data_IF_542346516409
#
_entry.id   IF_542346516409
#
_cell.length_a   1.000
_cell.length_b   1.000
_cell.length_c   1.000
_cell.angle_alpha   90.00
_cell.angle_beta   90.00
_cell.angle_gamma   90.00
#
_symmetry.space_group_name_H-M   'P 1'
#
loop_
_entity.id
_entity.type
_entity.pdbx_description
1 polymer ?
#
# COMPACT_ATOMS: atom_id res chain seq x y z
N UNK A 1 -7.85 7.16 24.24
CA UNK A 1 -7.68 5.67 24.86
C UNK A 1 -7.06 4.97 23.51
N UNK A 2 -5.67 4.65 23.45
CA UNK A 2 -5.40 3.52 22.54
C UNK A 2 -5.28 3.32 21.08
N UNK A 3 -4.68 4.73 20.57
CA UNK A 3 -3.67 4.52 19.33
C UNK A 3 -3.66 2.91 18.33
N UNK A 4 -4.03 3.05 16.84
CA UNK A 4 -4.21 1.70 16.19
C UNK A 4 -2.73 1.47 16.51
N UNK A 5 -1.62 1.99 16.76
CA UNK A 5 -0.12 1.30 17.92
C UNK A 5 -0.73 0.89 18.66
N UNK A 6 -1.86 0.70 19.08
CA UNK A 6 -1.61 0.03 20.45
C UNK A 6 -2.70 -1.71 20.32
N UNK A 7 -3.32 -1.68 19.04
CA UNK A 7 -3.47 -3.24 18.45
C UNK A 7 -2.46 -4.29 18.06
N UNK A 8 -1.74 -3.95 18.13
CA UNK A 8 -0.61 -4.18 17.20
C UNK A 8 0.94 -4.45 18.08
N UNK A 9 0.91 -3.49 19.10
CA UNK A 9 1.98 -3.66 20.15
C UNK A 9 3.30 -3.79 19.82
N UNK A 10 3.86 -4.00 18.47
CA UNK A 10 5.04 -3.70 18.03
C UNK A 10 5.49 -2.88 17.16
N UNK A 11 6.48 -2.11 17.10
CA UNK A 11 6.92 -0.93 15.77
C UNK A 11 6.84 -1.91 14.52
N UNK A 12 5.81 -1.01 14.04
CA UNK A 12 5.36 -1.87 12.42
C UNK A 12 6.63 -1.73 11.10
N UNK A 13 7.57 -1.21 12.08
CA UNK A 13 9.56 -0.92 11.07
C UNK A 13 9.45 -2.91 10.73
N UNK A 14 9.46 -3.92 11.03
CA UNK A 14 9.38 -5.08 10.42
C UNK A 14 8.69 -5.28 9.21
N UNK A 15 7.72 -4.49 8.94
CA UNK A 15 7.09 -4.37 7.96
C UNK A 15 7.32 -3.83 6.83
N UNK A 16 8.30 -2.94 6.88
CA UNK A 16 9.01 -2.53 5.58
C UNK A 16 9.64 -3.11 4.69
N UNK A 17 10.01 -4.65 4.87
CA UNK A 17 10.90 -5.32 3.88
C UNK A 17 9.53 -6.29 3.72
N UNK A 18 8.60 -6.57 3.73
CA UNK A 18 7.03 -7.05 3.31
C UNK A 18 6.67 -5.57 2.54
N UNK A 19 7.01 -4.35 2.58
CA UNK A 19 6.38 -3.42 1.28
C UNK A 19 7.73 -3.74 0.74
N UNK A 20 8.94 -3.47 0.68
CA UNK A 20 9.56 -4.05 -0.50
C UNK A 20 8.96 -5.05 -1.07
N UNK A 21 8.93 -5.91 -0.62
CA UNK A 21 8.62 -7.15 -1.18
C UNK A 21 7.48 -7.36 -2.64
N UNK A 22 6.51 -6.99 -1.86
CA UNK A 22 5.36 -6.44 -2.56
C UNK A 22 5.61 -5.69 -3.90
N UNK A 23 6.63 -4.41 -3.54
CA UNK A 23 6.99 -3.96 -5.03
C UNK A 23 7.86 -4.69 -5.82
N UNK A 24 8.37 -5.69 -5.48
CA UNK A 24 9.41 -6.86 -6.48
C UNK A 24 8.48 -7.22 -6.79
N UNK A 25 7.61 -8.06 -6.11
CA UNK A 25 6.19 -8.77 -7.07
C UNK A 25 5.40 -8.36 -7.99
N UNK A 26 5.44 -6.70 -7.39
CA UNK A 26 4.36 -5.99 -8.87
C UNK A 26 5.50 -5.95 -9.91
N UNK A 27 6.87 -5.74 -9.86
CA UNK A 27 7.95 -5.09 -10.44
C UNK A 27 7.87 -6.51 -11.51
N UNK A 28 8.48 -7.58 -11.08
CA UNK A 28 8.28 -8.79 -11.36
C UNK A 28 7.20 -9.02 -12.49
N UNK A 29 5.87 -8.80 -12.63
CA UNK A 29 4.59 -8.54 -13.41
C UNK A 29 4.63 -7.47 -14.53
N UNK A 30 4.95 -6.44 -14.09
CA UNK A 30 5.16 -5.36 -15.31
C UNK A 30 6.46 -5.38 -16.07
N UNK A 31 7.48 -5.16 -15.29
CA UNK A 31 8.79 -4.78 -16.27
C UNK A 31 8.76 -6.11 -17.26
N UNK A 32 8.94 -7.12 -17.37
CA UNK A 32 8.78 -8.40 -18.61
C UNK A 32 7.84 -8.16 -19.90
N UNK A 33 6.50 -7.47 -19.29
CA UNK A 33 5.79 -6.86 -19.97
C UNK A 33 6.29 -5.72 -21.02
N UNK A 34 6.43 -4.70 -20.08
CA UNK A 34 6.95 -3.43 -20.56
C UNK A 34 8.45 -3.38 -21.45
N UNK A 35 9.53 -4.67 -21.05
CA UNK A 35 10.06 -4.60 -21.90
C UNK A 35 10.05 -5.40 -23.23
N UNK A 36 8.39 -6.46 -23.45
CA UNK A 36 8.39 -6.96 -24.68
C UNK A 36 7.64 -5.90 -25.08
N UNK A 37 6.93 -5.12 -24.54
CA UNK A 37 6.34 -3.89 -25.21
C UNK A 37 7.09 -3.17 -25.60
N UNK A 38 8.31 -2.86 -25.53
CA UNK A 38 9.55 -1.92 -26.02
C UNK A 38 9.22 -0.53 -25.39
N UNK A 39 8.35 -0.38 -24.16
CA UNK A 39 8.80 0.82 -22.84
C UNK A 39 9.72 1.18 -21.65
N UNK A 40 10.79 0.09 -22.56
CA UNK A 40 12.03 0.35 -21.71
C UNK A 40 12.74 -0.67 -22.51
N UNK A 41 14.28 -0.25 -22.59
CA UNK A 41 15.38 -0.84 -23.31
C UNK A 41 16.91 -0.83 -22.18
N UNK A 42 17.62 -2.13 -21.96
CA UNK A 42 18.10 -2.23 -20.88
C UNK A 42 19.29 -1.77 -21.52
N UNK A 43 20.50 -1.44 -20.84
CA UNK A 43 21.82 -1.02 -21.54
C UNK A 43 22.59 -2.66 -21.12
N UNK A 44 22.70 -2.69 -19.81
CA UNK A 44 22.85 -3.78 -18.92
C UNK A 44 22.41 -5.30 -19.18
N UNK A 45 23.37 -6.14 -18.92
CA UNK A 45 22.83 -7.68 -19.29
C UNK A 45 21.61 -7.82 -18.86
N UNK A 46 20.63 -8.51 -20.38
CA UNK A 46 19.60 -9.01 -19.76
C UNK A 46 19.63 -10.25 -18.94
N UNK A 47 18.69 -10.50 -17.98
CA UNK A 47 18.31 -11.50 -17.03
C UNK A 47 17.17 -11.96 -17.46
N UNK A 48 15.71 -11.84 -16.19
CA UNK A 48 15.04 -12.32 -16.01
C UNK A 48 13.64 -11.81 -17.01
N UNK A 49 13.90 -12.13 -18.26
CA UNK A 49 12.29 -11.45 -19.61
C UNK A 49 13.10 -10.35 -19.91
N UNK A 50 14.55 -10.53 -20.14
CA UNK A 50 15.15 -9.04 -20.36
C UNK A 50 15.28 -7.55 -19.41
N UNK A 51 14.87 -8.02 -18.16
CA UNK A 51 14.96 -7.32 -16.85
C UNK A 51 16.46 -7.46 -16.61
N UNK A 52 17.40 -6.67 -16.06
CA UNK A 52 17.78 -6.81 -15.14
C UNK A 52 17.90 -7.53 -13.98
N UNK A 53 19.19 -8.26 -12.86
CA UNK A 53 18.60 -8.52 -11.71
C UNK A 53 18.16 -6.95 -10.94
N UNK A 54 20.18 -6.58 -10.66
CA UNK A 54 19.49 -4.98 -10.22
C UNK A 54 18.56 -4.20 -10.29
N UNK A 55 17.80 -4.62 -11.36
CA UNK A 55 16.15 -3.66 -11.23
C UNK A 55 15.40 -4.24 -9.58
N UNK A 56 15.19 -5.39 -10.05
CA UNK A 56 14.05 -6.75 -8.87
C UNK A 56 14.90 -5.77 -7.60
N UNK A 57 15.82 -6.11 -7.16
CA UNK A 57 17.12 -5.77 -6.01
C UNK A 57 16.91 -4.38 -5.48
N UNK A 58 16.72 -2.97 -6.76
CA UNK A 58 16.73 -2.13 -6.46
C UNK A 58 15.22 -1.92 -5.96
N UNK A 59 14.15 -2.26 -6.22
CA UNK A 59 13.01 -1.55 -6.26
C UNK A 59 12.89 -2.57 -4.14
N UNK A 60 13.11 -3.34 -4.28
CA UNK A 60 13.45 -4.25 -2.89
C UNK A 60 13.99 -3.29 -2.00
N UNK A 61 14.73 -2.70 -2.34
CA UNK A 61 15.45 -2.01 -1.61
C UNK A 61 14.81 -0.69 -1.28
N UNK A 62 14.63 0.02 -2.23
CA UNK A 62 14.26 1.30 -2.37
C UNK A 62 13.11 1.56 -1.55
N UNK A 63 11.93 0.57 -1.91
CA UNK A 63 10.83 0.58 -0.99
C UNK A 63 10.68 0.75 0.20
N UNK A 64 11.91 -1.13 0.60
CA UNK A 64 11.86 -1.09 2.10
C UNK A 64 12.75 -0.25 2.75
N UNK A 65 13.16 1.34 1.96
CA UNK A 65 13.93 1.75 2.88
C UNK A 65 12.89 3.00 3.22
N UNK A 66 12.41 3.51 2.31
CA UNK A 66 11.73 4.61 2.55
C UNK A 66 10.01 4.16 2.92
N UNK A 67 9.37 2.94 3.34
CA UNK A 67 8.79 2.38 3.88
C UNK A 67 9.44 2.54 5.91
N UNK A 68 11.00 1.72 5.60
CA UNK A 68 11.30 1.99 7.20
C UNK A 68 11.71 3.52 7.61
N UNK A 69 11.78 4.37 6.84
CA UNK A 69 12.14 5.66 6.99
C UNK A 69 10.81 6.65 7.26
N UNK A 70 9.05 5.79 7.04
CA UNK A 70 8.33 6.29 6.76
C UNK A 70 7.40 5.82 8.03
N UNK A 71 7.63 4.96 8.61
CA UNK A 71 7.30 4.09 9.80
C UNK A 71 7.82 4.72 10.88
N UNK A 72 8.97 5.37 10.79
CA UNK A 72 10.04 5.37 11.99
C UNK A 72 9.57 6.96 11.94
N UNK A 73 9.42 8.08 11.21
CA UNK A 73 8.89 9.26 11.72
C UNK A 73 7.83 9.11 12.18
N UNK A 74 6.57 8.21 11.22
CA UNK A 74 5.06 8.33 11.75
C UNK A 74 5.50 7.47 13.69
N UNK A 75 6.22 6.38 14.11
CA UNK A 75 6.42 6.22 15.75
C UNK A 75 6.78 7.25 15.77
N UNK A 76 7.09 8.34 15.68
CA UNK A 76 7.91 9.32 16.57
C UNK A 76 6.81 10.86 16.62
N UNK A 77 5.78 10.60 15.48
CA UNK A 77 4.88 11.58 15.83
C UNK A 77 3.64 11.22 16.43
N UNK A 78 3.23 12.19 17.51
CA UNK A 78 2.21 11.67 18.42
C UNK A 78 1.01 12.34 17.48
N UNK A 79 0.71 13.24 16.51
CA UNK A 79 0.09 13.59 15.41
C UNK A 79 0.21 13.39 14.26
N UNK A 80 0.84 12.35 14.00
CA UNK A 80 0.65 11.41 12.83
C UNK A 80 -0.79 10.86 12.29
N UNK A 81 -1.06 11.68 11.23
CA UNK A 81 -2.38 11.52 11.00
C UNK A 81 -3.50 10.14 11.55
N UNK A 82 -4.50 10.79 11.94
CA UNK A 82 -6.09 9.89 12.83
C UNK A 82 -6.01 8.92 10.75
N UNK A 83 -5.86 7.58 11.60
CA UNK A 83 -6.57 6.25 10.79
C UNK A 83 -6.98 6.41 9.25
N UNK A 84 -5.41 6.05 8.55
CA UNK A 84 -6.38 6.25 7.16
C UNK A 84 -8.01 5.76 6.94
N UNK A 85 -8.85 6.46 6.50
CA UNK A 85 -9.99 5.69 5.87
C UNK A 85 -10.28 4.86 5.43
N UNK A 86 -11.41 3.64 6.33
CA UNK A 86 -11.58 2.30 6.05
C UNK A 86 -11.93 2.04 4.39
N UNK A 87 -11.90 3.30 3.53
CA UNK A 87 -12.72 3.06 2.54
C UNK A 87 -11.04 3.12 1.59
N UNK A 88 -10.07 4.15 1.81
CA UNK A 88 -8.79 4.08 1.13
C UNK A 88 -8.01 2.44 1.09
N UNK A 89 -8.07 2.24 2.72
CA UNK A 89 -7.70 0.65 3.38
C UNK A 89 -8.21 -0.71 2.23
N UNK A 90 -9.40 -0.37 1.92
CA UNK A 90 -10.27 -1.56 0.79
C UNK A 90 -9.17 -1.15 0.02
N UNK A 91 -9.35 0.27 -0.72
CA UNK A 91 -9.08 0.34 -2.48
C UNK A 91 -7.73 0.17 -2.48
N UNK A 92 -6.61 0.56 -2.03
CA UNK A 92 -5.62 0.00 -2.27
C UNK A 92 -5.26 -1.22 -2.66
N UNK A 93 -5.21 -2.51 -1.69
CA UNK A 93 -4.98 -3.36 -2.31
C UNK A 93 -5.39 -4.23 -3.12
N UNK A 94 -7.04 -3.73 -3.68
CA UNK A 94 -7.75 -3.81 -4.58
C UNK A 94 -7.34 -3.28 -5.87
N UNK A 95 -6.48 -2.10 -5.70
CA UNK A 95 -6.10 -1.46 -6.93
C UNK A 95 -4.72 -2.66 -7.37
N UNK A 96 -4.01 -2.63 -6.59
CA UNK A 96 -2.64 -3.28 -6.53
C UNK A 96 -3.21 -5.19 -7.29
N UNK A 97 -4.09 -5.84 -6.38
CA UNK A 97 -4.85 -6.72 -7.17
C UNK A 97 -5.42 -6.81 -8.66
N UNK A 98 -5.96 -5.71 -8.48
CA UNK A 98 -6.71 -5.99 -10.09
C UNK A 98 -5.48 -5.49 -10.88
N UNK A 99 -4.48 -5.04 -11.18
CA UNK A 99 -3.63 -4.26 -11.84
C UNK A 99 -2.44 -5.71 -12.24
N UNK A 100 -2.51 -5.93 -11.01
CA UNK A 100 -1.11 -7.16 -11.07
C UNK A 100 -2.38 -8.83 -11.89
N UNK A 101 -3.19 -8.85 -11.51
CA UNK A 101 -3.97 -9.93 -12.36
C UNK A 101 -4.22 -9.23 -14.34
N UNK A 102 -4.10 -8.39 -14.26
CA UNK A 102 -4.02 -7.53 -15.69
C UNK A 102 -2.77 -7.86 -16.41
N UNK A 103 -1.41 -7.53 -15.81
CA UNK A 103 0.11 -7.75 -15.63
C UNK A 103 0.37 -9.16 -16.01
N UNK A 104 -0.05 -10.20 -14.79
CA UNK A 104 -0.31 -11.61 -15.35
C UNK A 104 -0.88 -12.32 -15.68
N UNK A 105 -1.65 -11.56 -16.49
CA UNK A 105 -2.72 -12.01 -18.21
C UNK A 105 -1.84 -12.24 -18.90
N UNK A 106 -1.32 -10.92 -19.16
CA UNK A 106 -0.02 -10.43 -20.59
C UNK A 106 0.81 -11.25 -19.80
N UNK A 107 1.77 -11.07 -19.07
CA UNK A 107 2.76 -12.36 -18.75
C UNK A 107 2.66 -13.59 -19.06
N UNK A 108 1.41 -14.11 -18.57
CA UNK A 108 1.06 -15.37 -19.04
C UNK A 108 0.99 -15.71 -20.45
N UNK A 109 0.11 -14.76 -21.14
CA UNK A 109 -0.07 -14.56 -22.83
C UNK A 109 1.31 -14.27 -23.28
N UNK A 110 2.65 -13.64 -22.99
CA UNK A 110 3.60 -13.62 -23.38
C UNK A 110 4.72 -15.07 -23.08
N UNK A 111 4.24 -15.72 -22.00
CA UNK A 111 5.34 -16.81 -21.67
C UNK A 111 6.08 -16.35 -20.84
N UNK A 112 5.72 -15.62 -19.92
CA UNK A 112 6.72 -15.13 -18.39
C UNK A 112 6.02 -15.76 -17.24
N UNK A 113 5.80 -17.13 -17.53
CA UNK A 113 5.54 -18.22 -16.47
C UNK A 113 5.91 -17.55 -15.13
N UNK A 114 7.37 -17.80 -14.90
CA UNK A 114 8.17 -17.53 -13.89
C UNK A 114 8.07 -16.22 -13.39
N UNK A 115 8.13 -15.15 -13.77
CA UNK A 115 7.07 -14.00 -13.15
C UNK A 115 6.15 -13.72 -12.91
N UNK A 116 5.32 -14.77 -13.82
CA UNK A 116 3.76 -14.14 -13.15
C UNK A 116 3.76 -15.15 -12.19
N UNK A 117 3.99 -16.89 -11.95
CA UNK A 117 3.95 -17.19 -10.98
C UNK A 117 4.25 -16.63 -8.93
N UNK A 118 5.57 -16.01 -9.53
CA UNK A 118 6.41 -15.38 -8.22
C UNK A 118 5.18 -14.04 -7.79
N UNK A 119 5.28 -12.92 -8.62
CA UNK A 119 4.67 -12.17 -8.54
C UNK A 119 3.03 -12.15 -8.35
N UNK A 120 2.47 -12.81 -8.58
CA UNK A 120 0.69 -13.20 -8.40
C UNK A 120 1.30 -14.04 -7.00
N UNK A 121 2.10 -14.94 -6.64
CA UNK A 121 2.53 -15.51 -5.56
C UNK A 121 2.29 -14.81 -4.04
N UNK A 122 2.90 -13.52 -4.31
CA UNK A 122 3.11 -12.90 -3.68
C UNK A 122 1.70 -11.83 -3.30
N UNK A 123 1.56 -10.93 -4.16
CA UNK A 123 0.36 -10.30 -4.62
C UNK A 123 -1.08 -10.71 -4.04
N UNK A 124 -1.22 -11.71 -4.15
CA UNK A 124 -2.58 -12.67 -4.14
C UNK A 124 -2.72 -12.62 -2.72
N UNK A 125 -2.05 -13.53 -1.84
CA UNK A 125 -1.89 -13.68 -0.29
C UNK A 125 -1.78 -12.50 0.19
N UNK A 126 -0.91 -11.77 0.11
CA UNK A 126 -1.12 -9.71 0.81
C UNK A 126 -2.03 -9.40 1.13
N UNK A 127 -2.57 -9.20 -0.50
CA UNK A 127 -4.22 -8.42 -0.71
C UNK A 127 -4.95 -9.18 0.32
N UNK A 128 -4.87 -10.76 -0.27
CA UNK A 128 -6.11 -11.47 0.60
C UNK A 128 -6.30 -11.44 1.94
N UNK A 129 -4.97 -11.08 3.12
CA UNK A 129 -4.13 -10.86 4.23
C UNK A 129 -4.95 -9.52 4.82
N UNK A 130 -4.39 -8.59 4.10
CA UNK A 130 -4.62 -7.11 4.08
C UNK A 130 -6.37 -7.29 4.33
N UNK A 131 -7.11 -7.50 3.41
CA UNK A 131 -8.89 -7.65 3.22
C UNK A 131 -9.01 -8.55 4.43
N UNK A 132 -8.81 -9.59 4.86
CA UNK A 132 -9.04 -10.41 6.03
C UNK A 132 -9.41 -9.71 6.93
N UNK A 133 -7.88 -9.02 7.46
CA UNK A 133 -7.56 -8.37 8.38
C UNK A 133 -8.29 -7.06 8.70
N UNK A 134 -9.23 -6.37 7.70
CA UNK A 134 -9.80 -5.02 7.87
C UNK A 134 -11.39 -5.58 7.48
N UNK A 135 -11.44 -6.83 6.97
CA UNK A 135 -12.85 -7.60 7.67
C UNK A 135 -12.78 -7.78 9.15
N UNK A 136 -12.15 -8.35 9.95
CA UNK A 136 -12.21 -8.67 11.57
C UNK A 136 -11.89 -7.78 12.13
N UNK A 137 -11.45 -6.51 11.80
CA UNK A 137 -11.57 -4.60 12.48
C UNK A 137 -12.24 -4.38 12.72
N UNK A 138 -13.06 -4.12 13.33
CA UNK A 138 -14.17 -2.95 13.81
C UNK A 138 -14.28 -1.81 13.27
N UNK A 139 -15.04 -1.31 13.28
CA UNK A 139 -15.81 -0.04 12.08
C UNK A 139 -15.40 1.38 13.09
N UNK A 140 -15.81 0.97 14.48
CA UNK A 140 -15.20 1.81 15.12
C UNK A 140 -13.45 2.18 15.51
N UNK A 141 -12.97 1.49 15.26
CA UNK A 141 -11.45 1.65 15.01
C UNK A 141 -11.19 2.75 13.98
N UNK A 142 -11.84 3.01 12.98
CA UNK A 142 -11.89 3.96 11.80
C UNK A 142 -12.52 5.14 11.84
N UNK A 143 -13.56 5.89 13.04
CA UNK A 143 -14.00 6.77 13.07
C UNK A 143 -13.19 7.78 13.01
N UNK A 144 -13.37 9.11 13.01
CA UNK A 144 -12.81 10.39 13.11
C UNK A 144 -12.73 10.48 14.82
N UNK A 145 -11.49 10.66 15.56
CA UNK A 145 -11.75 10.92 16.68
C UNK A 145 -12.84 11.95 17.31
N UNK A 146 -13.18 11.26 18.51
CA UNK A 146 -15.05 11.84 18.73
C UNK A 146 -14.55 13.33 18.73
N UNK A 147 -13.64 13.58 19.38
CA UNK A 147 -12.94 15.33 20.12
C UNK A 147 -12.80 16.37 18.49
N UNK A 148 -12.83 15.69 17.51
CA UNK A 148 -12.41 16.47 15.70
C UNK A 148 -14.21 16.78 15.79
N UNK A 149 -14.67 15.41 15.92
CA UNK A 149 -16.58 15.34 15.35
C UNK A 149 -17.08 16.70 16.67
N UNK A 150 -16.66 16.53 18.08
CA UNK A 150 -17.12 17.53 18.54
C UNK A 150 -17.24 18.67 18.43
N UNK A 151 -15.80 19.50 17.88
CA UNK A 151 -15.54 20.61 17.51
C UNK A 151 -16.07 20.48 16.40
N UNK A 152 -15.73 20.26 15.38
CA UNK A 152 -16.50 20.87 13.60
C UNK A 152 -18.00 20.67 14.24
N UNK A 153 -18.80 19.76 15.27
CA UNK A 153 -20.24 20.65 14.94
C UNK A 153 -20.55 21.74 15.98
N UNK A 154 -19.72 21.65 17.02
CA UNK A 154 -19.60 22.95 17.35
C UNK A 154 -19.73 24.33 17.20
N UNK A 155 -18.38 24.38 16.13
CA UNK A 155 -18.31 25.14 15.34
C UNK A 155 -19.42 25.56 14.34
N UNK A 156 -19.94 24.56 14.18
CA UNK A 156 -21.06 24.71 12.69
C UNK A 156 -22.26 25.39 13.41
N UNK A 157 -22.49 24.92 14.67
CA UNK A 157 -23.57 25.62 15.69
C UNK A 157 -23.11 27.03 15.90
N UNK A 158 -22.19 27.16 16.25
CA UNK A 158 -22.14 28.82 16.52
C UNK A 158 -22.16 29.55 15.23
N UNK A 159 -21.74 29.06 14.23
CA UNK A 159 -22.12 30.11 12.53
C UNK A 159 -23.36 30.24 12.38
N UNK A 160 -24.06 29.18 12.33
CA UNK A 160 -25.69 29.02 12.33
C UNK A 160 -26.37 29.81 13.06
N UNK A 161 -25.59 30.08 14.41
CA UNK A 161 -26.78 30.72 15.65
C UNK A 161 -26.41 32.48 15.44
N UNK A 162 -25.44 32.71 14.65
CA UNK A 162 -25.17 33.71 13.95
C UNK A 162 -26.01 34.54 12.88
N UNK A 163 -26.47 33.40 12.35
CA UNK A 163 -27.24 34.11 10.64
C UNK A 163 -28.47 34.41 11.17
N UNK A 164 -29.00 34.70 12.33
CA UNK A 164 -30.60 34.27 12.89
C UNK A 164 -30.96 36.10 13.84
N UNK A 165 -29.73 36.71 13.77
CA UNK A 165 -29.70 38.08 14.48
C UNK A 165 -29.47 39.03 13.24
N UNK A 166 -30.28 39.54 12.54
CA UNK A 166 -30.13 40.97 11.53
C UNK A 166 -31.54 41.52 12.14
#
# INVERSE_FOLDING_TARGET
MATTTAALGRSTLWLAPVDGLVATAWDLLVDPVAVRSQFWTWISPPALYGVPISNFVGWFVVVTVLSLAARWTWSRDTRAPARMSRSVLLILPGVLLTSGLQFGILGTAYGFFVSTLLGLGIVVPIVGLAWRRLAITPRALFAPNPWITATAVARRRRIAGDDGRT
#
